data_IF_030229636621
#
_entry.id   IF_030229636621
#
_cell.length_a   1.000
_cell.length_b   1.000
_cell.length_c   1.000
_cell.angle_alpha   90.00
_cell.angle_beta   90.00
_cell.angle_gamma   90.00
#
_symmetry.space_group_name_H-M   'P 1'
#
loop_
_entity.id
_entity.type
_entity.pdbx_description
1 polymer ?
#
# COMPACT_ATOMS: atom_id res chain seq x y z
N UNK A 1 20.52 -6.57 0.24
CA UNK A 1 20.19 -5.94 -1.20
C UNK A 1 19.48 -4.75 -0.77
N UNK A 2 17.93 -4.98 -0.20
CA UNK A 2 17.25 -3.50 0.20
C UNK A 2 17.62 -2.88 1.14
N UNK A 3 18.48 -2.87 1.76
CA UNK A 3 19.06 -2.05 2.58
C UNK A 3 20.81 -1.58 2.25
N UNK A 4 21.51 -2.09 1.30
CA UNK A 4 22.32 -1.46 0.42
C UNK A 4 21.48 -0.21 -0.24
N UNK A 5 20.31 -0.90 -1.08
CA UNK A 5 19.39 0.59 -1.94
C UNK A 5 19.11 1.48 -1.17
N UNK A 6 18.84 1.24 0.05
CA UNK A 6 18.60 2.68 0.47
C UNK A 6 19.50 3.57 1.61
N UNK A 7 20.80 2.66 1.18
CA UNK A 7 22.14 3.08 2.32
C UNK A 7 22.42 4.04 0.91
N UNK A 8 22.54 3.16 -0.08
CA UNK A 8 23.52 4.03 -1.01
C UNK A 8 22.96 5.43 -1.71
N UNK A 9 21.67 5.75 -1.40
CA UNK A 9 20.90 7.06 -1.38
C UNK A 9 20.96 8.10 -0.18
N UNK A 10 21.34 7.57 0.53
CA UNK A 10 21.87 8.70 1.63
C UNK A 10 22.95 9.26 1.37
N UNK A 11 23.93 9.05 0.51
CA UNK A 11 25.15 9.90 0.11
C UNK A 11 24.59 10.92 -1.05
N UNK A 12 23.40 11.08 -1.69
CA UNK A 12 22.90 12.60 -1.72
C UNK A 12 22.42 13.60 -0.68
N UNK A 13 22.39 12.80 0.56
CA UNK A 13 21.29 13.43 1.47
C UNK A 13 21.43 15.21 2.00
N UNK A 14 22.54 15.87 1.76
CA UNK A 14 22.86 17.00 2.46
C UNK A 14 22.26 18.45 1.05
N UNK A 15 21.85 18.12 0.01
CA UNK A 15 21.37 18.21 -1.16
C UNK A 15 19.71 18.31 -0.88
N UNK A 16 19.22 17.34 -0.46
CA UNK A 16 18.08 16.75 -0.27
C UNK A 16 17.29 17.41 0.91
N UNK A 17 18.17 17.19 1.78
CA UNK A 17 18.01 18.05 3.46
C UNK A 17 17.57 19.28 3.42
N UNK A 18 18.69 20.34 2.35
CA UNK A 18 18.83 21.27 2.18
C UNK A 18 17.69 22.04 1.34
N UNK A 19 16.79 21.00 0.60
CA UNK A 19 15.18 20.95 0.23
C UNK A 19 14.41 21.36 1.19
N UNK A 20 14.22 20.37 2.13
CA UNK A 20 13.36 20.21 2.85
C UNK A 20 13.01 21.30 3.80
N UNK A 21 14.41 22.02 4.20
CA UNK A 21 14.33 22.87 5.17
C UNK A 21 13.77 24.06 4.64
N UNK A 22 14.36 24.50 2.98
CA UNK A 22 13.84 25.37 2.24
C UNK A 22 12.27 25.59 1.97
N UNK A 23 12.29 24.32 2.30
CA UNK A 23 10.56 24.55 2.36
C UNK A 23 9.73 24.40 3.04
N UNK A 24 10.15 24.20 4.61
CA UNK A 24 9.79 23.45 5.44
C UNK A 24 8.89 22.15 5.75
N UNK A 25 9.56 21.46 5.17
CA UNK A 25 8.84 19.80 5.35
C UNK A 25 9.20 19.29 6.53
N UNK A 26 8.79 18.38 6.97
CA UNK A 26 8.73 17.61 8.19
C UNK A 26 9.57 16.09 7.79
N UNK A 27 11.07 16.45 7.48
CA UNK A 27 11.77 15.10 7.43
C UNK A 27 11.72 13.54 7.90
N UNK A 28 10.96 13.79 9.06
CA UNK A 28 10.41 12.20 9.40
C UNK A 28 9.88 11.70 8.13
N UNK A 29 8.69 12.36 7.52
CA UNK A 29 7.91 11.32 6.78
C UNK A 29 8.23 11.40 5.59
N UNK A 30 10.00 11.44 4.91
CA UNK A 30 10.99 11.33 4.16
C UNK A 30 12.07 10.36 4.65
N UNK A 31 11.84 9.73 6.24
CA UNK A 31 13.29 8.95 6.24
C UNK A 31 13.22 7.37 5.43
N UNK A 32 14.06 7.03 5.06
CA UNK A 32 14.15 5.94 4.53
C UNK A 32 14.50 4.69 5.62
N UNK A 33 14.14 4.77 6.98
CA UNK A 33 14.80 3.99 7.98
C UNK A 33 13.83 2.58 7.70
N UNK A 34 14.05 1.37 8.13
CA UNK A 34 12.82 0.35 8.12
C UNK A 34 11.46 0.55 8.44
N UNK A 35 11.37 1.30 10.11
CA UNK A 35 10.28 1.38 10.27
C UNK A 35 9.36 2.41 9.57
N UNK A 36 10.08 3.33 9.01
CA UNK A 36 9.50 4.62 8.21
C UNK A 36 8.95 3.96 6.29
N UNK A 37 9.67 3.33 6.08
CA UNK A 37 9.48 2.89 4.70
C UNK A 37 8.27 1.81 5.04
N UNK A 38 8.68 0.37 5.62
CA UNK A 38 7.60 -0.39 5.72
C UNK A 38 6.14 0.02 6.35
N UNK A 39 6.07 1.10 7.49
CA UNK A 39 4.73 1.70 7.14
C UNK A 39 4.58 2.75 6.42
N UNK A 40 5.10 2.79 5.34
CA UNK A 40 5.02 3.70 4.43
C UNK A 40 4.00 2.99 3.34
N UNK A 41 4.61 1.66 2.73
CA UNK A 41 4.09 0.47 2.14
C UNK A 41 2.68 0.46 2.97
N UNK A 42 2.45 -0.27 4.36
CA UNK A 42 1.24 -0.84 4.73
C UNK A 42 0.23 0.60 5.03
N UNK A 43 0.36 1.55 5.07
CA UNK A 43 -0.45 2.93 4.62
C UNK A 43 -0.88 2.93 2.96
N UNK A 44 -0.12 2.89 2.38
CA UNK A 44 0.00 2.82 0.69
C UNK A 44 -1.06 1.80 0.25
N UNK A 45 -0.66 1.02 0.53
CA UNK A 45 -1.40 -0.74 0.00
C UNK A 45 -2.96 -0.15 0.83
N UNK A 46 -3.13 -0.11 2.18
CA UNK A 46 -4.70 0.20 2.64
C UNK A 46 -5.52 0.68 2.21
N UNK A 47 -4.66 2.07 1.53
CA UNK A 47 -5.55 3.25 0.92
C UNK A 47 -5.82 2.68 -0.63
N UNK A 48 -4.54 1.99 -1.13
CA UNK A 48 -4.39 1.64 -2.52
C UNK A 48 -5.54 0.18 -2.93
N UNK A 49 -5.55 -0.35 -2.08
CA UNK A 49 -6.57 -1.56 -2.32
C UNK A 49 -8.39 -1.04 -2.10
N UNK A 50 -8.62 0.21 -1.23
CA UNK A 50 -10.19 0.79 -1.09
C UNK A 50 -10.59 1.54 -2.56
N UNK A 51 -12.02 0.64 -3.06
CA UNK A 51 -12.06 1.55 -3.97
C UNK A 51 -12.81 2.31 -3.83
N UNK A 52 -11.97 3.40 -4.27
CA UNK A 52 -12.66 5.34 -4.17
C UNK A 52 -11.94 6.00 -5.18
N UNK A 53 -12.32 7.21 -5.34
CA UNK A 53 -11.54 8.23 -5.73
C UNK A 53 -10.43 9.11 -4.65
N UNK A 54 -9.89 9.66 -5.63
CA UNK A 54 -8.43 10.45 -4.56
C UNK A 54 -7.98 9.46 -3.47
N UNK A 55 -7.82 8.55 -3.65
CA UNK A 55 -6.90 7.51 -2.57
C UNK A 55 -5.70 8.44 -1.86
N UNK A 56 -4.39 9.19 -2.64
CA UNK A 56 -4.01 9.83 -2.05
C UNK A 56 -4.36 10.52 -0.78
N UNK A 57 -5.43 11.17 -1.22
CA UNK A 57 -5.92 12.08 0.20
C UNK A 57 -5.81 11.41 1.26
N UNK A 58 -6.27 10.13 1.53
CA UNK A 58 -6.94 9.26 2.39
C UNK A 58 -5.40 9.02 2.73
N UNK A 59 -3.91 8.81 1.81
CA UNK A 59 -2.64 8.52 2.80
C UNK A 59 -2.13 10.14 3.44
N UNK A 60 -2.72 11.27 2.69
CA UNK A 60 -2.35 12.52 3.59
C UNK A 60 -3.09 12.58 4.81
N UNK A 61 -4.46 12.10 4.87
CA UNK A 61 -5.30 11.95 6.05
C UNK A 61 -4.65 11.41 7.30
N UNK A 62 -3.50 10.29 6.89
CA UNK A 62 -3.38 9.07 7.98
C UNK A 62 -1.95 10.16 8.81
N UNK A 63 -1.49 10.90 7.68
CA UNK A 63 -0.05 11.72 7.99
C UNK A 63 -0.44 12.05 9.81
N UNK A 64 -1.24 12.93 10.26
CA UNK A 64 -1.15 13.30 11.59
C UNK A 64 -0.75 12.21 13.03
N UNK A 65 -1.76 10.71 12.30
CA UNK A 65 -1.36 9.60 12.78
C UNK A 65 -0.56 9.19 13.11
N UNK A 66 0.23 9.02 12.37
CA UNK A 66 1.42 8.42 12.58
C UNK A 66 2.88 8.68 11.21
N UNK A 67 4.08 8.33 11.87
CA UNK A 67 4.95 8.59 11.31
C UNK A 67 5.30 7.86 10.22
N UNK A 68 5.46 7.87 9.07
CA UNK A 68 5.59 6.64 7.80
C UNK A 68 6.06 7.72 7.08
N UNK A 69 7.04 6.70 5.66
CA UNK A 69 7.40 7.55 4.33
C UNK A 69 6.19 8.04 4.13
N UNK A 70 5.84 8.99 3.65
CA UNK A 70 4.81 9.59 2.85
C UNK A 70 5.29 9.53 1.31
N UNK A 71 6.25 9.76 0.40
CA UNK A 71 6.48 9.52 -0.54
C UNK A 71 6.51 8.04 -1.24
N UNK A 72 6.72 7.20 -0.56
CA UNK A 72 6.54 5.92 -0.61
C UNK A 72 5.11 5.38 -0.13
N UNK A 73 4.55 5.65 0.39
CA UNK A 73 2.84 5.56 0.20
C UNK A 73 2.25 5.88 -0.43
N UNK A 74 2.87 7.54 -1.13
CA UNK A 74 1.94 7.65 -2.20
C UNK A 74 1.90 7.01 -3.53
N UNK A 75 3.47 6.46 -3.48
CA UNK A 75 3.68 5.91 -4.47
C UNK A 75 2.91 4.41 -5.04
N UNK A 76 3.15 3.66 -3.87
CA UNK A 76 2.55 2.65 -3.41
C UNK A 76 0.70 2.49 -3.68
N UNK A 77 -0.28 3.38 -3.36
CA UNK A 77 -1.11 3.86 -4.29
C UNK A 77 -1.58 3.98 -5.80
N UNK A 78 -0.54 4.41 -6.17
CA UNK A 78 -0.34 4.17 -8.05
C UNK A 78 -0.38 3.14 -7.94
N UNK A 79 0.15 1.39 -7.49
CA UNK A 79 0.28 0.27 -7.77
C UNK A 79 -1.48 -0.22 -8.10
N UNK A 80 -2.21 0.59 -7.85
CA UNK A 80 -3.41 0.11 -8.08
C UNK A 80 -3.75 1.54 -9.28
N UNK A 81 -3.52 1.36 -10.67
CA UNK A 81 -3.96 2.40 -11.46
C UNK A 81 -4.79 1.74 -12.85
N UNK A 82 -5.86 2.40 -13.75
CA UNK A 82 -6.17 1.81 -14.26
C UNK A 82 -6.39 0.59 -14.95
N UNK A 83 -5.29 0.20 -15.40
CA UNK A 83 -4.61 -0.92 -16.04
C UNK A 83 -5.13 -2.46 -14.71
N UNK A 84 -4.70 -1.87 -13.14
CA UNK A 84 -5.02 -3.05 -12.09
C UNK A 84 -6.00 -3.16 -11.31
N UNK A 85 -6.95 -1.90 -11.65
CA UNK A 85 -8.37 -2.09 -10.99
C UNK A 85 -9.07 -2.92 -11.17
N UNK A 86 -9.48 -2.84 -12.66
CA UNK A 86 -10.27 -3.74 -12.89
C UNK A 86 -9.88 -6.01 -12.20
N UNK A 87 -9.08 -6.50 -12.21
CA UNK A 87 -8.41 -7.35 -11.75
C UNK A 87 -8.55 -7.51 -10.53
N UNK A 88 -8.47 -6.39 -10.08
CA UNK A 88 -7.80 -6.38 -8.58
C UNK A 88 -9.81 -5.88 -7.74
N UNK A 89 -10.66 -5.10 -8.21
CA UNK A 89 -11.92 -5.03 -7.84
C UNK A 89 -12.79 -6.36 -7.77
N UNK A 90 -12.43 -7.08 -9.23
CA UNK A 90 -12.58 -8.63 -9.25
C UNK A 90 -12.45 -9.47 -8.49
N UNK A 91 -11.01 -9.34 -8.40
CA UNK A 91 -10.57 -10.35 -6.66
C UNK A 91 -11.34 -9.73 -5.42
N UNK A 92 -11.74 -8.46 -5.18
CA UNK A 92 -12.27 -8.60 -3.68
C UNK A 92 -13.58 -8.79 -3.81
N UNK A 93 -14.37 -8.08 -5.31
CA UNK A 93 -15.97 -8.96 -5.09
C UNK A 93 -15.65 -10.49 -4.86
N UNK A 94 -14.82 -11.44 -5.77
CA UNK A 94 -15.35 -12.63 -5.44
C UNK A 94 -14.83 -13.20 -3.91
N UNK A 95 -14.15 -12.39 -3.49
CA UNK A 95 -13.46 -12.68 -1.91
C UNK A 95 -14.47 -12.12 -0.96
N UNK A 96 -15.35 -10.53 -1.39
CA UNK A 96 -16.34 -10.58 -0.64
C UNK A 96 -17.60 -11.84 -0.84
N UNK A 97 -17.97 -11.85 -1.68
CA UNK A 97 -18.85 -13.15 -1.70
C UNK A 97 -18.63 -14.43 -1.34
N UNK A 98 -17.00 -14.63 -0.98
CA UNK A 98 -16.84 -15.51 -0.53
C UNK A 98 -16.79 -15.63 0.97
N UNK A 99 -16.74 -14.22 1.47
CA UNK A 99 -16.74 -14.18 3.11
C UNK A 99 -18.12 -13.66 3.57
N UNK A 100 -19.29 -13.62 2.57
CA UNK A 100 -20.47 -13.40 2.68
C UNK A 100 -21.52 -14.30 2.60
N UNK A 101 -20.76 -15.13 2.43
CA UNK A 101 -21.39 -16.39 1.53
C UNK A 101 -22.49 -16.83 0.74
N UNK A 102 -22.14 -15.87 -0.57
CA UNK A 102 -22.88 -15.27 -2.21
C UNK A 102 -22.51 -16.04 -3.01
N UNK A 103 -23.33 -16.68 -3.88
CA UNK A 103 -22.87 -16.66 -4.87
C UNK A 103 -22.56 -15.79 -6.29
N UNK A 104 -22.99 -14.82 -5.74
CA UNK A 104 -22.07 -14.01 -6.97
C UNK A 104 -23.50 -13.41 -7.57
N UNK A 105 -23.32 -12.93 -8.70
CA UNK A 105 -24.15 -12.20 -9.89
C UNK A 105 -23.63 -12.86 -11.31
N UNK A 106 -24.75 -14.03 -11.57
CA UNK A 106 -24.86 -14.35 -12.88
C UNK A 106 -25.52 -13.25 -13.89
N UNK A 107 -25.34 -13.36 -15.10
CA UNK A 107 -25.41 -12.57 -16.45
C UNK A 107 -25.19 -11.21 -16.27
N UNK A 108 -24.10 -10.80 -16.31
CA UNK A 108 -23.26 -9.02 -16.43
C UNK A 108 -23.96 -8.84 -18.05
N UNK A 109 -25.06 -7.80 -17.74
CA UNK A 109 -25.02 -6.43 -18.75
C UNK A 109 -24.67 -5.84 -18.40
N UNK A 110 -23.96 -4.52 -19.37
CA UNK A 110 -23.49 -3.65 -19.38
C UNK A 110 -24.11 -2.09 -19.60
N UNK A 111 -25.26 -2.21 -18.85
CA UNK A 111 -26.53 -1.46 -19.25
C UNK A 111 -26.84 -0.56 -17.74
N UNK A 112 -26.93 0.95 -17.80
CA UNK A 112 -26.94 1.58 -16.40
C UNK A 112 -28.20 0.71 -15.35
N UNK A 113 -29.28 0.42 -16.06
CA UNK A 113 -30.57 0.22 -15.59
C UNK A 113 -30.34 -1.21 -14.86
N UNK A 114 -29.27 -2.07 -15.48
CA UNK A 114 -29.05 -3.87 -14.57
C UNK A 114 -28.05 -3.01 -13.48
N UNK A 115 -26.89 -2.61 -13.74
CA UNK A 115 -26.28 -2.05 -12.51
C UNK A 115 -26.61 -1.20 -11.11
N UNK A 116 -27.83 -0.32 -11.86
CA UNK A 116 -28.69 0.23 -10.36
C UNK A 116 -29.30 -0.98 -9.69
N UNK A 117 -29.85 -1.86 -10.33
CA UNK A 117 -30.81 -3.35 -9.58
C UNK A 117 -30.00 -3.87 -9.32
N UNK A 118 -28.59 -4.01 -9.61
CA UNK A 118 -27.72 -4.94 -8.95
C UNK A 118 -26.76 -4.31 -7.43
N UNK A 119 -26.78 -3.06 -7.35
CA UNK A 119 -25.53 -2.09 -6.67
C UNK A 119 -25.35 -2.89 -5.98
N UNK A 120 -26.00 -3.25 -4.62
CA UNK A 120 -25.77 -3.19 -3.22
C UNK A 120 -25.06 -4.99 -3.08
N UNK A 121 -25.48 -5.89 -4.82
CA UNK A 121 -25.25 -6.91 -4.26
C UNK A 121 -23.33 -7.07 -5.06
N UNK A 122 -23.31 -5.79 -6.15
CA UNK A 122 -21.54 -5.42 -6.15
C UNK A 122 -21.05 -5.03 -5.25
N UNK A 123 -21.68 -3.94 -4.55
CA UNK A 123 -20.85 -2.96 -3.59
C UNK A 123 -20.36 -3.80 -2.42
N UNK A 124 -21.44 -4.55 -1.86
CA UNK A 124 -21.31 -4.79 -0.38
C UNK A 124 -20.47 -6.04 -0.25
N UNK A 125 -20.25 -7.20 -1.39
CA UNK A 125 -19.13 -7.90 -1.49
C UNK A 125 -17.81 -7.22 -2.08
N UNK A 126 -17.99 -6.02 -2.80
CA UNK A 126 -17.04 -5.27 -3.13
C UNK A 126 -15.94 -5.27 -1.63
N UNK A 127 -16.68 -4.26 -1.20
CA UNK A 127 -16.21 -3.37 -0.09
C UNK A 127 -15.73 -4.64 1.16
N UNK A 128 -16.46 -6.03 1.48
CA UNK A 128 -16.05 -6.62 2.26
C UNK A 128 -14.65 -7.34 2.17
N UNK A 129 -14.99 -7.82 0.88
CA UNK A 129 -13.29 -8.00 0.28
C UNK A 129 -11.80 -7.12 0.17
N UNK A 130 -12.65 -5.90 0.05
CA UNK A 130 -11.61 -5.16 0.18
C UNK A 130 -11.28 -4.59 1.57
N UNK A 131 -12.19 -4.83 2.44
CA UNK A 131 -11.52 -4.88 4.09
C UNK A 131 -11.02 -5.66 4.38
N UNK A 132 -11.23 -7.15 3.95
CA UNK A 132 -9.88 -8.03 3.85
C UNK A 132 -8.68 -7.73 3.24
N UNK A 133 -8.79 -7.46 2.23
CA UNK A 133 -7.32 -7.13 1.56
C UNK A 133 -6.72 -5.60 2.07
N UNK A 134 -7.46 -5.08 2.09
CA UNK A 134 -6.65 -3.69 2.87
C UNK A 134 -5.85 -3.33 4.40
N UNK A 135 -6.39 -4.69 5.17
CA UNK A 135 -6.10 -4.86 6.27
C UNK A 135 -5.20 -6.28 6.17
N UNK A 136 -5.64 -7.68 5.78
CA UNK A 136 -4.85 -8.42 5.96
C UNK A 136 -3.36 -8.38 4.86
N UNK A 137 -3.74 -8.12 3.68
CA UNK A 137 -2.64 -8.56 2.66
C UNK A 137 -1.26 -7.22 3.01
N UNK A 138 -2.35 -6.17 3.47
CA UNK A 138 -1.21 -4.82 3.57
C UNK A 138 -0.59 -5.44 4.67
N UNK A 139 -1.32 -6.00 6.13
CA UNK A 139 -0.61 -6.17 7.11
C UNK A 139 0.69 -7.34 6.78
N UNK A 140 0.25 -8.39 5.66
CA UNK A 140 1.10 -9.76 5.63
C UNK A 140 2.62 -9.10 4.99
N UNK A 141 2.18 -7.86 3.74
CA UNK A 141 3.23 -7.03 3.49
C UNK A 141 4.32 -6.26 4.34
N UNK A 142 3.44 -5.67 5.16
CA UNK A 142 4.47 -5.14 6.15
C UNK A 142 4.93 -6.05 7.06
N UNK A 143 4.98 -7.50 7.68
CA UNK A 143 5.43 -8.15 8.29
C UNK A 143 6.59 -9.22 7.21
N UNK A 144 6.20 -9.08 5.74
CA UNK A 144 7.30 -10.08 4.98
C UNK A 144 8.30 -8.74 4.54
N UNK A 145 7.98 -7.49 4.39
CA UNK A 145 9.24 -6.56 4.49
C UNK A 145 9.88 -6.68 5.36
N UNK A 146 9.22 -6.68 6.65
CA UNK A 146 10.04 -6.40 8.01
C UNK A 146 11.19 -7.41 8.00
N UNK A 147 10.79 -8.88 7.80
CA UNK A 147 11.10 -9.74 7.62
C UNK A 147 12.47 -9.99 6.47
N UNK A 148 12.16 -9.60 5.28
CA UNK A 148 13.31 -10.05 4.32
C UNK A 148 14.02 -8.69 4.80
N UNK A 149 13.95 -7.31 5.65
CA UNK A 149 15.08 -6.84 5.64
C UNK A 149 15.99 -7.31 7.23
N UNK A 150 15.05 -7.69 8.08
CA UNK A 150 16.25 -8.49 9.12
C UNK A 150 17.20 -9.67 8.67
N UNK A 151 16.41 -10.41 7.67
CA UNK A 151 17.55 -11.41 7.06
C UNK A 151 18.75 -10.59 5.78
N UNK A 152 18.12 -9.57 5.49
CA UNK A 152 19.50 -8.67 4.90
C UNK A 152 20.26 -8.51 5.74
N UNK A 153 19.89 -7.45 6.70
CA UNK A 153 21.26 -7.71 7.86
C UNK A 153 21.86 -8.70 8.49
N UNK A 154 21.47 -9.59 8.74
CA UNK A 154 21.74 -11.19 9.63
C UNK A 154 23.13 -11.46 8.02
N UNK A 155 22.22 -11.20 6.66
CA UNK A 155 23.13 -12.53 5.83
C UNK A 155 24.76 -11.38 5.59
N UNK A 156 24.52 -10.04 5.89
CA UNK A 156 25.28 -9.08 5.84
C UNK A 156 26.56 -9.08 6.77
N UNK A 157 26.01 -9.41 8.25
CA UNK A 157 27.02 -9.60 9.23
C UNK A 157 27.52 -10.55 8.86
N UNK A 158 27.13 -11.96 8.48
CA UNK A 158 27.85 -12.88 8.33
C UNK A 158 28.91 -13.04 7.46
N UNK A 159 28.61 -12.42 5.80
CA UNK A 159 29.84 -12.03 4.87
C UNK A 159 30.62 -10.96 5.50
N UNK A 160 30.71 -10.15 6.36
CA UNK A 160 31.92 -9.54 6.93
C UNK A 160 32.69 -10.30 7.99
N UNK A 161 32.43 -11.55 8.76
CA UNK A 161 33.04 -12.09 9.56
C UNK A 161 33.40 -13.32 8.54
N UNK A 162 32.98 -13.66 7.37
CA UNK A 162 34.11 -14.57 6.61
C UNK A 162 35.23 -14.12 5.98
N UNK A 163 35.07 -12.56 5.63
CA UNK A 163 36.26 -12.10 5.45
C UNK A 163 37.32 -11.10 6.12
#
# INVERSE_FOLDING_TARGET
MIRKFFKKNSKNSSRFNDFLEKYNLPKPYFATTRKAVSRGLFVGLFWGFIPMPMQMGGVILTTPLFRFNVPIALATVWLSNPITYPPLWYLEYLTGNLILGRDGIDNIELTMQWFQNHWDDIVIPLYAGTAFYSTVVSYLIYLLVNWLWKRSIHNERKEKKSN
#
